data_IF_469234769174
#
_entry.id   IF_469234769174
#
_cell.length_a   1.000
_cell.length_b   1.000
_cell.length_c   1.000
_cell.angle_alpha   90.00
_cell.angle_beta   90.00
_cell.angle_gamma   90.00
#
_symmetry.space_group_name_H-M   'P 1'
#
loop_
_entity.id
_entity.type
_entity.pdbx_description
1 polymer ?
#
# COMPACT_ATOMS: atom_id res chain seq x y z
N UNK A 1 0.39 12.84 14.30
CA UNK A 1 0.19 11.17 13.77
C UNK A 1 1.57 10.93 13.42
N UNK A 2 2.52 9.62 13.15
CA UNK A 2 3.23 9.24 12.76
C UNK A 2 3.14 8.73 11.56
N UNK A 3 3.81 9.32 10.13
CA UNK A 3 3.62 8.61 8.93
C UNK A 3 5.15 7.60 8.74
N UNK A 4 4.27 6.64 8.83
CA UNK A 4 5.33 5.23 8.96
C UNK A 4 5.15 4.95 7.29
N UNK A 5 6.52 5.55 6.66
CA UNK A 5 6.96 5.26 5.76
C UNK A 5 7.08 3.58 4.98
N UNK A 6 7.81 3.01 5.48
CA UNK A 6 8.31 1.79 5.29
C UNK A 6 9.14 1.56 4.70
N UNK A 7 9.90 0.46 4.64
CA UNK A 7 10.89 0.09 3.85
C UNK A 7 11.44 0.50 2.36
N UNK A 8 10.33 0.18 1.82
CA UNK A 8 9.95 0.08 0.56
C UNK A 8 9.71 1.19 -0.18
N UNK A 9 8.59 2.17 0.40
CA UNK A 9 8.41 3.03 -0.17
C UNK A 9 9.61 4.55 0.53
N UNK A 10 10.67 4.22 1.48
CA UNK A 10 11.30 5.00 1.82
C UNK A 10 12.62 4.61 1.29
N UNK A 11 13.45 3.41 0.54
CA UNK A 11 14.51 2.99 0.10
C UNK A 11 14.09 2.55 -1.63
N UNK A 12 12.95 2.47 -2.03
CA UNK A 12 12.89 2.16 -3.47
C UNK A 12 11.89 2.91 -4.14
N UNK A 13 10.76 3.44 -3.81
CA UNK A 13 9.56 4.17 -4.17
C UNK A 13 9.33 5.32 -4.00
N UNK A 14 10.08 6.19 -3.48
CA UNK A 14 10.43 7.41 -2.48
C UNK A 14 8.79 8.34 -2.99
N UNK A 15 8.60 8.54 -4.13
CA UNK A 15 7.67 9.35 -5.05
C UNK A 15 6.30 8.95 -4.40
N UNK A 16 6.15 7.22 -3.39
CA UNK A 16 5.31 7.18 -3.07
C UNK A 16 5.05 8.49 -1.74
N UNK A 17 5.85 8.12 -1.01
CA UNK A 17 6.57 9.01 0.21
C UNK A 17 6.20 10.77 0.41
N UNK A 18 6.82 11.17 -1.06
CA UNK A 18 6.58 12.48 -1.83
C UNK A 18 4.88 12.93 -1.38
N UNK A 19 4.49 11.88 -2.31
CA UNK A 19 2.96 11.84 -2.82
C UNK A 19 1.98 12.04 -1.30
N UNK A 20 2.67 11.39 -0.75
CA UNK A 20 1.43 10.94 0.50
C UNK A 20 1.78 12.51 0.78
N UNK A 21 3.11 13.09 1.66
CA UNK A 21 3.34 13.60 2.16
C UNK A 21 2.76 15.23 1.74
N UNK A 22 2.65 15.40 0.45
CA UNK A 22 2.18 16.26 -0.43
C UNK A 22 0.73 16.63 -0.04
N UNK A 23 -0.03 15.58 0.03
CA UNK A 23 -1.60 15.29 0.65
C UNK A 23 -1.67 15.37 2.33
N UNK A 24 -1.13 14.89 2.72
CA UNK A 24 -1.15 15.52 4.38
C UNK A 24 -0.73 17.06 4.51
N UNK A 25 0.13 17.65 3.97
CA UNK A 25 0.69 19.24 4.21
C UNK A 25 -0.03 19.65 3.53
N UNK A 26 -0.67 19.40 2.30
CA UNK A 26 -2.01 20.29 2.02
C UNK A 26 -3.27 20.26 2.53
N UNK A 27 -3.91 19.09 3.09
CA UNK A 27 -4.85 18.72 3.84
C UNK A 27 -4.85 19.14 5.63
N UNK A 28 -3.65 20.33 5.92
CA UNK A 28 -3.10 20.48 7.24
C UNK A 28 -3.10 19.42 8.00
N UNK A 29 -2.49 17.98 8.26
CA UNK A 29 -2.40 17.21 8.90
C UNK A 29 -1.33 17.01 9.37
N UNK A 30 -1.21 17.25 10.84
CA UNK A 30 -0.24 17.46 11.57
C UNK A 30 0.82 15.96 11.55
N UNK A 31 1.80 15.90 11.02
CA UNK A 31 2.62 14.59 11.14
C UNK A 31 4.03 14.90 11.22
N UNK A 32 4.82 13.64 12.22
CA UNK A 32 6.12 13.28 12.46
C UNK A 32 6.36 11.96 11.47
N UNK A 33 7.65 12.29 11.35
CA UNK A 33 8.64 11.42 10.31
C UNK A 33 9.84 10.78 11.80
N UNK A 34 9.76 9.67 11.76
CA UNK A 34 11.18 8.58 12.31
C UNK A 34 12.13 9.09 11.87
N UNK A 35 13.41 9.36 12.14
CA UNK A 35 14.22 9.65 12.20
C UNK A 35 15.15 8.29 11.91
N UNK A 36 15.34 7.32 12.47
CA UNK A 36 15.47 6.35 12.64
C UNK A 36 14.31 4.86 12.55
N UNK A 37 13.58 5.08 11.15
CA UNK A 37 12.28 3.89 10.92
C UNK A 37 13.06 2.93 10.88
N UNK A 38 12.36 1.76 11.42
CA UNK A 38 12.89 0.55 11.44
C UNK A 38 11.87 -0.03 10.86
N UNK A 39 11.91 -1.89 10.53
CA UNK A 39 10.93 -2.10 10.06
C UNK A 39 9.57 -2.67 10.67
N UNK A 40 8.74 -2.95 10.20
CA UNK A 40 7.48 -3.62 10.56
C UNK A 40 7.50 -4.70 10.94
N UNK A 41 8.56 -5.16 11.02
CA UNK A 41 8.80 -7.02 10.94
C UNK A 41 8.10 -7.99 9.99
N UNK A 42 7.14 -7.55 8.85
CA UNK A 42 6.25 -7.98 8.30
C UNK A 42 7.05 -9.48 7.68
N UNK A 43 8.57 -8.63 6.31
CA UNK A 43 9.33 -9.38 6.34
C UNK A 43 9.71 -11.11 6.98
N UNK A 44 10.18 -10.86 7.98
CA UNK A 44 10.57 -11.81 8.90
C UNK A 44 9.75 -12.57 8.92
N UNK A 45 8.59 -12.36 9.60
CA UNK A 45 7.63 -12.80 10.36
C UNK A 45 6.74 -14.13 8.98
N UNK A 46 6.53 -13.46 7.53
CA UNK A 46 6.12 -14.11 6.51
C UNK A 46 7.59 -15.28 5.92
N UNK A 47 8.88 -15.51 6.32
CA UNK A 47 9.66 -15.76 6.36
C UNK A 47 9.97 -17.19 7.19
N UNK A 48 9.25 -16.61 8.07
CA UNK A 48 9.55 -17.65 9.27
C UNK A 48 10.99 -17.00 10.45
N UNK A 49 11.51 -16.21 10.53
CA UNK A 49 12.28 -15.77 11.13
C UNK A 49 11.52 -15.11 12.35
N UNK A 50 10.77 -15.69 13.20
CA UNK A 50 9.95 -15.60 14.13
C UNK A 50 10.64 -14.70 15.16
N UNK A 51 11.37 -14.85 16.05
CA UNK A 51 12.42 -14.80 16.80
C UNK A 51 13.15 -12.85 16.76
N UNK A 52 13.39 -13.35 15.29
CA UNK A 52 14.22 -11.89 15.00
C UNK A 52 13.10 -11.05 14.26
N UNK A 53 11.99 -11.63 14.26
CA UNK A 53 10.87 -10.47 13.83
C UNK A 53 10.36 -9.50 15.28
N UNK A 54 10.19 -10.36 15.76
CA UNK A 54 9.37 -10.14 17.57
C UNK A 54 10.87 -9.11 18.78
N UNK A 55 11.91 -9.66 17.98
CA UNK A 55 12.82 -8.61 18.50
C UNK A 55 12.74 -7.08 17.34
N UNK A 56 12.50 -7.10 16.00
CA UNK A 56 12.72 -5.59 15.32
C UNK A 56 11.11 -4.99 15.03
N UNK A 57 10.30 -5.70 15.71
CA UNK A 57 8.78 -4.99 16.39
C UNK A 57 9.19 -4.97 17.77
N UNK A 58 9.14 -5.20 18.63
CA UNK A 58 9.72 -4.62 19.59
C UNK A 58 10.49 -2.79 20.05
N UNK A 59 11.33 -3.16 18.31
CA UNK A 59 12.09 -1.72 18.59
C UNK A 59 11.37 -0.73 18.00
N UNK A 60 10.21 -1.02 16.92
CA UNK A 60 9.45 -0.41 15.96
C UNK A 60 8.77 0.39 17.44
N UNK A 61 7.97 -0.63 18.34
CA UNK A 61 7.16 -0.35 19.61
C UNK A 61 7.87 1.02 20.09
N UNK A 62 9.34 0.70 20.53
CA UNK A 62 9.52 2.09 21.43
C UNK A 62 9.64 3.09 20.59
N UNK A 63 9.68 2.99 19.45
CA UNK A 63 10.20 4.80 17.74
C UNK A 63 8.47 5.11 18.34
N UNK A 64 7.61 4.13 18.08
CA UNK A 64 6.27 4.64 17.79
C UNK A 64 5.56 5.47 18.90
N UNK A 65 6.07 4.47 19.75
CA UNK A 65 5.14 4.58 20.72
C UNK A 65 4.04 4.35 21.32
N UNK A 66 2.62 5.07 21.51
CA UNK A 66 1.59 5.12 21.28
C UNK A 66 0.65 5.98 20.47
N UNK A 67 1.93 6.67 19.55
CA UNK A 67 0.95 7.40 18.45
C UNK A 67 0.20 6.67 17.75
N UNK A 68 -0.47 7.65 17.15
CA UNK A 68 -1.84 7.03 15.95
C UNK A 68 -0.22 6.75 14.67
N UNK A 69 -0.52 5.37 14.07
CA UNK A 69 0.16 5.54 12.85
C UNK A 69 -0.87 5.62 11.68
N UNK A 70 -0.28 6.44 10.40
CA UNK A 70 -0.30 6.32 9.07
C UNK A 70 0.25 5.47 7.77
N UNK A 71 -0.04 4.62 7.58
CA UNK A 71 0.90 3.64 6.16
C UNK A 71 0.75 3.53 4.95
N UNK A 72 1.71 3.89 3.98
CA UNK A 72 0.98 3.57 2.56
C UNK A 72 0.94 1.80 1.92
N UNK A 73 1.98 1.12 3.39
CA UNK A 73 2.48 -0.37 2.88
C UNK A 73 0.98 -0.62 3.44
N UNK A 74 0.22 -1.82 2.55
CA UNK A 74 -0.84 -2.67 2.99
C UNK A 74 0.17 -4.13 4.03
N UNK A 75 1.26 -4.31 3.95
CA UNK A 75 2.11 -5.00 4.36
C UNK A 75 2.39 -4.50 5.89
N UNK A 76 2.76 -3.05 6.17
CA UNK A 76 3.54 -2.56 7.02
C UNK A 76 1.37 -2.34 8.47
N UNK A 77 0.54 -2.42 7.15
CA UNK A 77 -1.02 -1.81 7.78
C UNK A 77 -1.14 -3.62 8.38
N UNK A 78 -1.09 -4.29 8.09
CA UNK A 78 -1.54 -5.77 8.34
C UNK A 78 -0.53 -5.86 9.53
N UNK A 79 0.48 -5.91 9.56
CA UNK A 79 1.38 -5.97 10.95
C UNK A 79 1.04 -5.20 11.76
N UNK A 80 1.03 -3.90 11.87
CA UNK A 80 0.77 -3.09 13.07
C UNK A 80 -0.75 -3.43 13.67
N UNK A 81 -1.52 -3.43 12.35
CA UNK A 81 -3.61 -3.97 12.88
C UNK A 81 -3.44 -5.21 13.40
N UNK A 82 -3.22 -5.87 12.81
CA UNK A 82 -2.88 -7.20 13.29
C UNK A 82 -2.18 -8.36 14.51
N UNK A 83 -1.05 -8.48 13.68
CA UNK A 83 0.33 -9.40 13.63
C UNK A 83 0.81 -8.77 15.23
N UNK A 84 1.15 -7.34 15.38
CA UNK A 84 1.60 -6.65 16.55
C UNK A 84 0.40 -7.69 18.34
N UNK A 85 -0.34 -7.16 17.56
CA UNK A 85 -1.85 -7.73 18.29
C UNK A 85 -1.65 -9.58 19.08
N UNK A 86 -1.53 -10.10 18.15
CA UNK A 86 -1.98 -11.03 18.02
C UNK A 86 -0.33 -12.30 18.60
N UNK A 87 0.70 -11.18 18.66
CA UNK A 87 2.14 -11.76 18.62
C UNK A 87 2.82 -10.72 19.55
N UNK A 88 2.77 -9.71 20.21
CA UNK A 88 2.80 -8.99 21.24
C UNK A 88 1.37 -8.51 22.19
N UNK A 89 0.72 -8.72 22.15
CA UNK A 89 -0.43 -8.36 22.81
C UNK A 89 -0.32 -6.74 22.50
N UNK A 90 -0.06 -6.50 21.95
CA UNK A 90 -0.20 -4.62 21.79
C UNK A 90 -1.13 -4.51 20.66
N UNK A 91 -1.96 -3.56 20.88
CA UNK A 91 -3.08 -3.09 19.80
C UNK A 91 -2.70 -1.92 19.87
N UNK A 92 -2.67 -1.08 17.78
CA UNK A 92 -2.11 0.15 18.03
C UNK A 92 -3.25 0.84 16.79
N UNK A 93 -3.17 2.03 17.51
CA UNK A 93 -3.93 2.75 16.32
C UNK A 93 -3.48 3.13 15.36
N UNK A 94 -3.65 2.02 13.98
CA UNK A 94 -3.05 2.58 12.98
C UNK A 94 -4.44 2.75 11.50
N UNK A 95 -3.94 3.38 11.12
CA UNK A 95 -4.86 3.88 9.16
C UNK A 95 -4.21 3.40 8.09
N UNK A 96 -4.47 3.05 7.10
CA UNK A 96 -4.30 2.67 5.88
C UNK A 96 -4.50 4.03 5.12
N UNK A 97 -3.03 4.42 4.48
CA UNK A 97 -3.30 5.72 3.70
C UNK A 97 -4.42 5.82 2.16
N UNK A 98 -4.93 4.75 1.49
CA UNK A 98 -6.39 4.89 1.05
C UNK A 98 -7.78 5.17 2.49
N UNK A 99 -7.60 4.66 3.43
CA UNK A 99 -8.37 5.22 4.42
C UNK A 99 -9.24 6.41 4.98
N UNK A 100 -7.73 6.99 5.07
CA UNK A 100 -7.52 8.41 5.44
C UNK A 100 -7.56 9.08 4.04
N UNK A 101 -7.39 9.04 3.04
CA UNK A 101 -7.39 9.91 1.88
C UNK A 101 -8.86 9.83 1.60
N UNK A 102 -9.55 8.25 1.39
CA UNK A 102 -11.10 8.56 1.31
C UNK A 102 -11.83 9.56 2.56
N UNK A 103 -11.45 9.06 3.38
CA UNK A 103 -12.02 10.08 4.62
C UNK A 103 -11.83 11.58 4.57
N UNK A 104 -10.73 12.06 4.13
CA UNK A 104 -10.23 13.22 3.41
C UNK A 104 -11.18 14.42 2.81
N UNK A 105 -11.55 13.25 1.50
CA UNK A 105 -11.90 13.05 0.12
C UNK A 105 -13.58 13.93 0.83
N UNK A 106 -14.46 12.39 1.72
CA UNK A 106 -15.94 12.40 2.17
C UNK A 106 -16.18 14.01 2.68
N UNK A 107 -14.67 14.94 3.65
CA UNK A 107 -15.29 15.17 4.25
C UNK A 107 -15.00 16.91 3.59
N UNK A 108 -14.55 16.44 2.58
CA UNK A 108 -14.26 18.01 1.25
C UNK A 108 -12.61 18.41 2.24
N UNK A 109 -11.94 17.87 2.55
CA UNK A 109 -10.94 18.83 2.97
C UNK A 109 -9.60 18.23 1.91
N UNK A 110 -10.02 17.41 0.93
CA UNK A 110 -9.24 16.91 -0.55
C UNK A 110 -10.15 17.18 -1.54
N UNK A 111 -9.63 17.98 -1.94
CA UNK A 111 -10.59 17.65 -3.39
C UNK A 111 -10.08 17.31 -4.86
N UNK A 112 -9.71 15.89 -4.80
CA UNK A 112 -9.22 15.55 -6.32
C UNK A 112 -9.45 16.18 -7.57
N UNK A 113 -8.33 16.33 -8.39
CA UNK A 113 -8.81 16.54 -9.87
C UNK A 113 -9.63 15.01 -10.49
N UNK A 114 -10.43 15.21 -11.39
CA UNK A 114 -10.89 14.34 -12.46
C UNK A 114 -10.16 13.95 -13.17
N UNK A 115 -9.66 12.80 -13.36
CA UNK A 115 -8.55 12.42 -14.35
C UNK A 115 -9.07 11.50 -15.50
N UNK A 116 -9.48 12.34 -16.75
CA UNK A 116 -10.60 11.17 -17.66
C UNK A 116 -9.27 10.57 -18.62
N UNK A 117 -9.26 9.24 -17.65
CA UNK A 117 -8.60 8.16 -17.85
C UNK A 117 -8.84 6.69 -17.16
N UNK A 118 -9.14 5.88 -18.26
CA UNK A 118 -9.33 4.51 -18.00
C UNK A 118 -8.48 3.69 -16.78
N UNK A 119 -8.97 3.63 -15.48
CA UNK A 119 -7.73 3.16 -14.25
C UNK A 119 -8.76 1.82 -13.82
N UNK A 120 -7.52 1.02 -13.55
CA UNK A 120 -8.15 -0.28 -12.74
C UNK A 120 -7.54 -0.42 -11.70
N UNK A 121 -7.91 -1.46 -10.66
CA UNK A 121 -7.45 -1.60 -9.20
C UNK A 121 -6.68 -3.03 -8.95
N UNK A 122 -5.25 -2.97 -8.33
CA UNK A 122 -4.96 -4.39 -7.64
C UNK A 122 -5.16 -4.46 -6.32
N UNK A 123 -5.97 -4.97 -5.68
CA UNK A 123 -6.60 -5.13 -4.38
C UNK A 123 -4.61 -6.00 -3.69
N UNK A 124 -4.48 -5.09 -2.66
CA UNK A 124 -3.11 -5.96 -2.11
C UNK A 124 -3.58 -7.14 -0.83
N UNK A 125 -3.22 -8.11 -1.30
CA UNK A 125 -3.71 -9.17 -0.09
C UNK A 125 -3.35 -8.76 1.16
N UNK A 126 -2.98 -8.31 1.70
CA UNK A 126 -2.61 -7.93 3.24
C UNK A 126 -4.02 -6.59 3.20
N UNK A 127 -4.12 -5.88 2.64
CA UNK A 127 -5.09 -5.16 2.80
C UNK A 127 -6.33 -5.64 2.59
N UNK A 128 -6.98 -6.28 1.38
CA UNK A 128 -7.86 -6.87 1.12
C UNK A 128 -8.28 -8.18 2.15
N UNK A 129 -7.77 -9.35 1.43
CA UNK A 129 -8.02 -10.65 2.17
C UNK A 129 -7.68 -10.67 3.63
N UNK A 130 -6.52 -10.22 4.24
CA UNK A 130 -6.64 -10.28 5.39
C UNK A 130 -6.79 -8.92 6.25
N UNK A 131 -7.56 -7.63 6.19
CA UNK A 131 -8.48 -6.58 7.19
C UNK A 131 -9.72 -6.49 6.54
N UNK A 132 -10.30 -6.57 5.17
CA UNK A 132 -11.51 -6.76 4.64
C UNK A 132 -11.68 -5.39 4.06
N UNK A 133 -10.30 -4.58 3.86
CA UNK A 133 -10.13 -3.23 3.07
C UNK A 133 -10.35 -3.09 1.96
N UNK A 134 -11.69 -3.34 0.71
CA UNK A 134 -12.05 -3.03 -0.55
C UNK A 134 -12.39 -1.34 -0.78
N UNK A 135 -13.12 -0.97 -0.11
CA UNK A 135 -13.63 0.15 -0.69
C UNK A 135 -13.44 1.46 -0.36
N UNK A 136 -12.30 1.90 0.37
CA UNK A 136 -11.80 2.98 0.73
C UNK A 136 -10.71 3.18 -0.79
N UNK A 137 -9.94 2.48 -1.91
CA UNK A 137 -9.17 2.88 -2.66
C UNK A 137 -10.07 3.08 -4.22
N UNK A 138 -11.40 2.11 -4.33
CA UNK A 138 -12.21 2.10 -4.84
C UNK A 138 -13.12 3.87 -5.05
N UNK A 139 -13.51 4.01 -3.88
CA UNK A 139 -14.54 5.07 -3.80
C UNK A 139 -13.11 6.30 -4.15
N UNK A 140 -12.57 6.66 -4.03
CA UNK A 140 -11.27 7.74 -4.40
C UNK A 140 -11.02 7.36 -5.85
N UNK A 141 -11.16 6.19 -6.62
CA UNK A 141 -10.73 6.08 -7.45
C UNK A 141 -11.28 6.19 -9.05
N UNK A 142 -12.94 5.78 -8.12
CA UNK A 142 -14.56 6.26 -8.80
C UNK A 142 -14.50 7.81 -9.05
N UNK A 143 -14.09 8.52 -7.14
CA UNK A 143 -14.14 9.67 -7.58
C UNK A 143 -13.26 11.08 -8.70
N UNK A 144 -11.79 10.04 -9.07
CA UNK A 144 -10.91 10.71 -9.83
C UNK A 144 -11.12 10.46 -11.27
N UNK A 145 -11.47 9.09 -12.00
CA UNK A 145 -11.05 8.76 -12.30
C UNK A 145 -12.25 7.66 -13.55
N UNK A 146 -12.13 7.17 -14.55
CA UNK A 146 -12.81 6.09 -15.22
C UNK A 146 -12.76 4.58 -14.56
N UNK A 147 -13.05 4.72 -13.34
CA UNK A 147 -12.39 3.00 -13.05
C UNK A 147 -13.16 1.82 -13.50
N UNK A 148 -12.39 0.83 -13.83
CA UNK A 148 -13.02 -0.45 -14.69
C UNK A 148 -12.49 -1.90 -13.65
N UNK A 149 -13.13 -2.70 -13.42
CA UNK A 149 -13.07 -3.68 -12.62
C UNK A 149 -11.91 -4.98 -13.57
N UNK A 150 -11.34 -5.52 -12.93
CA UNK A 150 -10.59 -6.69 -13.58
C UNK A 150 -11.65 -7.45 -13.51
N UNK A 151 -12.19 -8.79 -13.95
CA UNK A 151 -12.66 -10.40 -13.39
C UNK A 151 -12.28 -10.53 -12.29
N UNK A 152 -10.71 -10.72 -11.74
CA UNK A 152 -10.12 -10.96 -10.73
C UNK A 152 -10.22 -9.86 -9.68
N UNK A 153 -11.19 -9.65 -8.81
CA UNK A 153 -11.22 -8.35 -8.00
C UNK A 153 -11.71 -8.69 -6.58
N UNK A 154 -11.01 -7.83 -5.69
CA UNK A 154 -11.60 -7.91 -4.04
C UNK A 154 -10.99 -9.30 -3.48
N UNK A 155 -11.48 -10.01 -2.54
CA UNK A 155 -10.73 -11.36 -2.70
C UNK A 155 -10.54 -12.08 -3.36
N UNK A 156 -10.87 -12.25 -4.69
CA UNK A 156 -10.17 -13.23 -5.65
C UNK A 156 -9.28 -12.66 -6.62
N UNK A 157 -8.95 -11.34 -5.99
CA UNK A 157 -7.87 -10.53 -7.21
C UNK A 157 -6.34 -11.61 -6.77
N UNK A 158 -5.66 -11.34 -8.00
CA UNK A 158 -4.52 -12.51 -8.06
C UNK A 158 -3.56 -11.79 -7.33
N UNK A 159 -2.41 -12.44 -6.50
CA UNK A 159 -1.52 -12.15 -6.15
C UNK A 159 -0.41 -11.61 -6.86
N UNK A 160 0.28 -10.32 -6.40
CA UNK A 160 1.41 -9.91 -7.29
C UNK A 160 2.43 -10.79 -7.61
N UNK A 161 2.54 -11.77 -6.39
CA UNK A 161 3.99 -12.62 -6.34
C UNK A 161 4.86 -12.21 -5.38
N UNK A 162 4.44 -11.06 -5.39
CA UNK A 162 6.50 -10.16 -4.32
C UNK A 162 6.24 -10.58 -2.77
N UNK A 163 5.11 -11.53 -2.18
CA UNK A 163 4.90 -11.40 -0.76
C UNK A 163 5.63 -12.49 -0.41
N UNK A 164 5.40 -12.20 0.86
CA UNK A 164 6.23 -14.48 1.55
C UNK A 164 7.55 -14.46 1.22
N UNK A 165 8.61 -13.47 0.74
CA UNK A 165 10.03 -14.21 0.49
C UNK A 165 9.81 -14.35 -1.05
N UNK A 166 8.79 -14.78 -1.78
CA UNK A 166 9.41 -15.34 -2.51
C UNK A 166 9.72 -14.55 -3.96
N UNK A 167 9.79 -12.96 -3.92
CA UNK A 167 10.51 -12.11 -4.72
C UNK A 167 11.90 -12.02 -4.32
N UNK A 168 12.39 -12.45 -3.34
CA UNK A 168 13.86 -12.17 -2.90
C UNK A 168 14.28 -14.08 -3.46
N UNK A 169 13.42 -14.89 -3.12
CA UNK A 169 14.17 -16.26 -3.41
C UNK A 169 13.83 -17.16 -4.60
N UNK A 170 12.45 -16.37 -5.18
CA UNK A 170 12.15 -16.75 -6.85
C UNK A 170 11.98 -15.69 -7.63
N UNK A 171 12.84 -14.78 -8.06
CA UNK A 171 12.29 -13.64 -8.79
C UNK A 171 11.83 -14.05 -10.26
N UNK A 172 12.28 -14.74 -10.74
CA UNK A 172 11.76 -15.52 -12.51
C UNK A 172 10.15 -15.16 -12.17
N UNK A 173 9.38 -16.31 -10.85
CA UNK A 173 8.38 -16.78 -10.79
C UNK A 173 7.65 -16.03 -10.20
N UNK A 174 8.22 -14.80 -9.39
CA UNK A 174 7.10 -13.81 -8.87
C UNK A 174 7.27 -12.67 -10.07
N UNK A 175 7.96 -12.65 -11.41
CA UNK A 175 7.85 -11.59 -12.32
C UNK A 175 6.87 -12.33 -12.64
N UNK A 176 6.65 -13.29 -13.19
CA UNK A 176 5.39 -14.66 -13.76
C UNK A 176 4.36 -14.16 -13.94
N UNK A 177 4.19 -14.35 -12.49
CA UNK A 177 2.54 -14.19 -11.47
C UNK A 177 2.42 -12.64 -11.95
N UNK A 178 3.47 -11.50 -11.66
CA UNK A 178 2.76 -10.16 -11.92
C UNK A 178 2.49 -9.78 -13.41
N UNK A 179 3.35 -10.73 -14.60
CA UNK A 179 3.01 -10.52 -16.19
C UNK A 179 1.39 -10.96 -16.16
N UNK A 180 0.97 -12.06 -15.47
CA UNK A 180 -0.55 -12.55 -15.25
C UNK A 180 -1.55 -11.42 -14.61
N UNK A 181 -1.05 -10.90 -13.90
CA UNK A 181 -2.05 -9.01 -13.31
C UNK A 181 -1.99 -8.14 -14.40
N UNK A 182 -0.98 -7.90 -14.78
CA UNK A 182 -0.42 -6.86 -15.51
C UNK A 182 -1.46 -7.20 -16.94
N UNK A 183 -1.58 -8.31 -17.61
CA UNK A 183 -2.80 -9.09 -18.53
C UNK A 183 -3.48 -8.95 -17.90
N UNK A 184 -4.61 -9.12 -17.00
CA UNK A 184 -5.93 -8.60 -16.38
C UNK A 184 -6.33 -7.45 -16.56
N UNK A 185 -5.09 -6.29 -16.51
CA UNK A 185 -5.48 -5.25 -16.30
C UNK A 185 -5.76 -4.53 -17.97
N UNK A 186 -4.47 -4.95 -18.42
CA UNK A 186 -4.39 -4.89 -20.36
C UNK A 186 -6.10 -5.47 -20.80
N UNK A 187 -6.65 -6.41 -20.36
CA UNK A 187 -7.73 -7.71 -20.99
C UNK A 187 -8.93 -5.75 -20.74
N UNK A 188 -9.03 -5.69 -20.21
CA UNK A 188 -9.92 -4.30 -19.46
C UNK A 188 -10.05 -3.24 -20.12
N UNK A 189 -8.70 -2.76 -20.79
CA UNK A 189 -8.31 -2.01 -21.74
C UNK A 189 -7.85 -0.44 -20.75
N UNK A 190 -7.06 -1.14 -19.24
CA UNK A 190 -6.51 -0.23 -18.75
C UNK A 190 -5.61 0.57 -18.91
N UNK A 191 -5.71 2.02 -18.62
CA UNK A 191 -4.55 3.25 -19.00
C UNK A 191 -3.63 2.78 -18.00
N UNK A 192 -3.94 2.81 -16.82
CA UNK A 192 -3.50 2.93 -15.77
C UNK A 192 -3.80 1.57 -14.54
N UNK A 193 -2.74 0.88 -14.15
CA UNK A 193 -2.94 0.40 -13.34
C UNK A 193 -2.55 0.92 -11.81
N UNK A 194 -3.57 0.78 -10.58
CA UNK A 194 -3.24 1.30 -9.16
C UNK A 194 -3.12 0.30 -8.79
N UNK A 195 -2.46 0.10 -7.54
CA UNK A 195 -2.28 -0.39 -6.12
C UNK A 195 -2.12 0.77 -5.21
N UNK A 196 -2.15 0.11 -3.66
CA UNK A 196 -2.03 0.81 -2.34
C UNK A 196 -1.30 -0.24 -1.63
N UNK A 197 0.21 -0.32 -2.08
CA UNK A 197 0.93 -1.19 -1.70
C UNK A 197 2.43 -0.93 -2.15
N UNK A 198 3.43 -0.68 -1.45
CA UNK A 198 4.87 -0.55 -2.23
C UNK A 198 5.39 -1.71 -3.11
N UNK A 199 5.50 -2.93 -2.13
CA UNK A 199 5.72 -4.06 -2.39
C UNK A 199 5.29 -4.94 -3.22
N UNK A 200 3.70 -4.47 -3.85
CA UNK A 200 3.21 -4.97 -5.28
C UNK A 200 3.03 -3.80 -6.48
N UNK A 201 3.33 -2.51 -6.31
CA UNK A 201 3.89 -1.75 -7.18
C UNK A 201 5.13 -2.11 -7.65
N UNK A 202 6.13 -2.36 -6.61
CA UNK A 202 7.60 -2.91 -6.80
C UNK A 202 7.89 -4.01 -8.35
N UNK A 203 6.74 -5.09 -7.61
CA UNK A 203 6.60 -5.93 -8.27
C UNK A 203 5.70 -6.12 -9.64
N UNK A 204 4.83 -5.43 -9.91
CA UNK A 204 4.09 -5.22 -10.93
C UNK A 204 4.94 -4.09 -11.87
N UNK A 205 5.33 -3.04 -11.49
CA UNK A 205 6.10 -2.08 -12.52
C UNK A 205 7.12 -2.83 -13.25
N UNK A 206 7.69 -3.95 -12.61
CA UNK A 206 8.96 -5.21 -12.83
C UNK A 206 8.30 -5.94 -14.01
N UNK A 207 7.20 -6.55 -14.26
CA UNK A 207 6.38 -6.87 -14.90
C UNK A 207 5.22 -6.05 -16.50
N UNK A 208 5.60 -4.86 -16.11
CA UNK A 208 5.20 -3.64 -17.03
C UNK A 208 5.72 -3.22 -18.29
N UNK A 209 5.76 -3.41 -19.34
CA UNK A 209 5.97 -2.68 -20.42
C UNK A 209 6.41 -0.95 -20.43
N UNK A 210 5.37 -0.81 -19.75
CA UNK A 210 5.61 0.66 -19.53
C UNK A 210 4.80 1.00 -18.11
N UNK A 211 6.23 1.38 -16.86
CA UNK A 211 6.09 1.54 -15.66
C UNK A 211 5.37 2.45 -15.56
N UNK A 212 5.60 3.33 -16.60
CA UNK A 212 4.54 5.12 -15.95
C UNK A 212 2.83 4.54 -15.71
N UNK A 213 2.70 3.15 -15.92
CA UNK A 213 1.14 2.82 -16.29
C UNK A 213 0.84 2.40 -14.95
N UNK A 214 1.71 1.95 -13.74
CA UNK A 214 1.47 1.49 -12.61
C UNK A 214 2.15 2.29 -11.85
N UNK A 215 0.71 2.99 -10.78
CA UNK A 215 0.52 3.60 -9.75
C UNK A 215 0.36 3.58 -8.74
N UNK A 216 1.05 3.85 -7.49
CA UNK A 216 0.09 3.91 -6.05
C UNK A 216 -0.62 4.84 -6.07
N UNK A 217 -1.69 4.82 -5.19
CA UNK A 217 -3.39 5.24 -4.88
C UNK A 217 -2.76 6.48 -4.64
N UNK A 218 -1.74 7.24 -3.93
CA UNK A 218 -1.28 8.58 -3.40
C UNK A 218 -0.44 9.34 -4.71
N UNK A 219 0.11 8.84 -6.05
CA UNK A 219 0.62 8.98 -6.96
C UNK A 219 -0.28 9.61 -7.92
N UNK A 220 -1.27 9.14 -8.30
CA UNK A 220 -3.02 9.30 -8.98
C UNK A 220 -3.60 10.67 -8.36
N UNK A 221 -3.38 10.86 -7.39
CA UNK A 221 -4.17 11.76 -6.33
C UNK A 221 -3.74 13.34 -6.68
N UNK A 222 -4.13 13.66 -8.03
CA UNK A 222 -4.27 15.06 -8.29
C UNK A 222 -5.56 16.04 -7.53
N UNK A 223 -4.56 17.37 -7.03
CA UNK A 223 -5.12 18.28 -6.51
C UNK A 223 -5.10 20.05 -6.81
N UNK A 224 -5.55 20.92 -6.59
CA UNK A 224 -5.03 22.45 -6.80
C UNK A 224 -4.73 22.78 -5.56
#
# INVERSE_FOLDING_TARGET
>A
MIYFRGCVAREKLNNIADATEKILKHTGIDYKLLENETCCGSFLLRTGFVSDAKEVMKNTLKEIGEEKIITSCAGCYKTFKKDYKEILGVELDVVHTSQLFNGLIKKGKLKPLFLDKIVTYHDPCHLGRHLGEYNAPREILDNISNLVEMERNKEKSRCCGAGGGVRAAFPEITENIAKMRIKDAEDVEAEILVTSCPFCLLNLKSASKDDKKVLDLSEIIMFK
#
